data_IF_330992071562
#
_entry.id   IF_330992071562
#
_cell.length_a   1.000
_cell.length_b   1.000
_cell.length_c   1.000
_cell.angle_alpha   90.00
_cell.angle_beta   90.00
_cell.angle_gamma   90.00
#
_symmetry.space_group_name_H-M   'P 1'
#
loop_
_entity.id
_entity.type
_entity.pdbx_description
1 polymer ?
#
# COMPACT_ATOMS: atom_id res chain seq x y z
N UNK A 1 1.78 22.89 57.26
CA UNK A 1 2.72 22.34 56.55
C UNK A 1 1.20 21.24 55.47
N UNK A 2 1.35 22.02 54.61
CA UNK A 2 0.44 21.17 53.70
C UNK A 2 1.19 21.50 51.79
N UNK A 3 1.44 20.18 52.07
CA UNK A 3 2.12 19.39 50.77
C UNK A 3 0.89 19.49 49.55
N UNK A 4 0.77 19.98 48.38
CA UNK A 4 0.15 20.64 47.33
C UNK A 4 0.75 19.11 46.68
N UNK A 5 0.34 18.33 45.83
CA UNK A 5 0.51 17.68 45.03
C UNK A 5 -0.01 17.75 43.36
N UNK A 6 0.86 18.39 43.00
CA UNK A 6 0.69 18.68 41.15
C UNK A 6 0.78 17.57 40.32
N UNK A 7 0.20 17.01 40.28
CA UNK A 7 -0.40 16.02 39.27
C UNK A 7 0.00 16.55 37.76
N UNK A 8 0.62 16.29 37.46
CA UNK A 8 1.29 16.27 35.72
C UNK A 8 0.51 15.80 34.75
N UNK A 9 -0.78 16.45 33.99
CA UNK A 9 -1.23 15.72 33.48
C UNK A 9 -0.37 15.41 31.79
N UNK A 10 0.40 14.13 31.37
CA UNK A 10 0.73 13.73 30.29
C UNK A 10 0.11 13.94 29.55
N UNK A 11 0.07 14.97 28.77
CA UNK A 11 -0.81 14.98 27.07
C UNK A 11 -0.07 14.55 26.18
N UNK A 12 -0.87 12.48 26.25
CA UNK A 12 0.25 11.90 25.02
C UNK A 12 -0.92 12.65 23.64
N UNK A 13 0.22 13.12 22.91
CA UNK A 13 -0.58 13.59 21.64
C UNK A 13 -0.15 12.53 20.46
N UNK A 14 -1.70 12.15 20.56
CA UNK A 14 -1.26 11.00 19.23
C UNK A 14 -2.00 11.84 18.09
N UNK A 15 -0.56 11.88 17.07
CA UNK A 15 -0.26 12.50 16.34
C UNK A 15 -1.42 11.41 15.29
N UNK A 16 -2.52 11.33 14.42
CA UNK A 16 -3.35 10.82 13.88
C UNK A 16 -2.50 11.33 12.72
N UNK A 17 -2.00 10.26 11.89
CA UNK A 17 -1.73 10.41 10.49
C UNK A 17 -3.12 10.73 9.35
N UNK A 18 -2.81 11.60 8.84
CA UNK A 18 -4.15 11.80 7.77
C UNK A 18 -4.37 10.42 6.79
N UNK A 19 -5.63 9.89 6.59
CA UNK A 19 -5.65 9.34 6.20
C UNK A 19 -5.27 9.56 4.74
N UNK A 20 -4.35 8.61 3.83
CA UNK A 20 -4.46 9.41 2.33
C UNK A 20 -5.27 8.19 1.44
N UNK A 21 -5.68 9.10 0.44
CA UNK A 21 -6.62 8.62 -0.87
C UNK A 21 -6.29 7.95 -2.07
N UNK A 22 -6.26 6.88 -2.80
CA UNK A 22 -5.87 6.29 -3.74
C UNK A 22 -7.16 6.58 -4.50
N UNK A 23 -7.77 7.08 -5.34
CA UNK A 23 -8.67 7.33 -6.60
C UNK A 23 -8.07 6.51 -7.60
N UNK A 24 -8.54 5.86 -8.48
CA UNK A 24 -7.79 5.12 -9.40
C UNK A 24 -8.86 5.88 -10.59
N UNK A 25 -8.20 6.62 -11.48
CA UNK A 25 -8.79 7.24 -12.60
C UNK A 25 -8.85 6.69 -13.70
N UNK A 26 -9.56 5.91 -14.59
CA UNK A 26 -9.12 5.58 -15.58
C UNK A 26 -9.56 6.28 -17.04
N UNK A 27 -9.62 7.35 -16.78
CA UNK A 27 -10.47 8.26 -17.86
C UNK A 27 -8.86 8.76 -18.78
N UNK A 28 -7.71 8.42 -18.33
CA UNK A 28 -6.40 8.36 -19.44
C UNK A 28 -5.71 7.37 -19.99
N UNK A 29 -6.46 5.97 -19.50
CA UNK A 29 -6.02 4.66 -19.57
C UNK A 29 -7.09 4.49 -21.40
N UNK A 30 -5.71 3.28 -21.62
CA UNK A 30 -5.82 3.12 -23.11
C UNK A 30 -7.10 1.91 -23.22
N UNK A 31 -7.85 1.64 -23.98
CA UNK A 31 -8.76 0.64 -23.82
C UNK A 31 -8.07 -0.50 -24.47
N UNK A 32 -8.15 -1.93 -23.98
CA UNK A 32 -7.32 -3.26 -24.38
C UNK A 32 -5.61 -3.33 -23.84
N UNK A 33 -5.59 -2.50 -22.82
CA UNK A 33 -4.42 -2.59 -21.83
C UNK A 33 -4.59 -2.75 -20.54
N UNK A 34 -4.04 -3.32 -19.74
CA UNK A 34 -3.47 -3.29 -18.37
C UNK A 34 -3.33 -2.05 -18.01
N UNK A 35 -4.24 -1.53 -17.28
CA UNK A 35 -3.77 -0.29 -16.06
C UNK A 35 -2.41 -0.56 -15.74
N UNK A 36 -1.89 0.86 -15.50
CA UNK A 36 -0.62 1.08 -15.58
C UNK A 36 -0.61 1.03 -13.69
N UNK A 37 0.90 0.46 -13.29
CA UNK A 37 0.72 0.30 -11.88
C UNK A 37 0.19 -1.45 -11.40
N UNK A 38 -0.62 -2.18 -12.39
CA UNK A 38 -0.95 -3.13 -11.91
C UNK A 38 -0.57 -4.40 -12.72
N UNK A 39 -0.38 -5.22 -12.29
CA UNK A 39 -0.08 -6.83 -12.64
C UNK A 39 -1.05 -7.67 -12.50
N UNK A 40 -1.26 -9.05 -13.92
CA UNK A 40 -1.81 -9.89 -13.73
C UNK A 40 -1.24 -11.39 -13.16
N UNK A 41 -1.84 -12.15 -12.31
CA UNK A 41 -1.73 -13.21 -11.72
C UNK A 41 -2.42 -13.91 -11.43
N UNK A 42 -2.20 -15.39 -10.82
CA UNK A 42 -3.15 -16.12 -10.92
C UNK A 42 -2.65 -16.63 -9.09
N UNK A 43 -3.70 -17.57 -9.02
CA UNK A 43 -3.78 -18.41 -7.62
C UNK A 43 -4.40 -19.59 -8.15
N UNK A 44 -4.26 -20.21 -7.59
CA UNK A 44 -4.69 -22.12 -7.36
C UNK A 44 -4.06 -22.68 -9.28
N UNK A 45 -5.61 -23.03 -10.08
CA UNK A 45 -5.09 -23.83 -11.12
C UNK A 45 -5.41 -22.67 -12.43
N UNK A 46 -4.72 -23.45 -13.88
CA UNK A 46 -5.04 -22.89 -15.17
C UNK A 46 -4.48 -21.84 -15.57
N UNK A 47 -4.81 -20.87 -16.49
CA UNK A 47 -3.74 -19.50 -17.74
C UNK A 47 -4.10 -18.74 -15.92
N UNK A 48 -3.43 -17.33 -16.18
CA UNK A 48 -3.53 -16.21 -15.43
C UNK A 48 -5.07 -15.54 -16.47
N UNK A 49 -5.58 -14.45 -15.31
CA UNK A 49 -6.28 -13.63 -16.14
C UNK A 49 -5.89 -12.79 -17.77
N UNK A 50 -6.98 -12.56 -18.35
CA UNK A 50 -7.12 -11.47 -19.29
C UNK A 50 -7.67 -10.41 -18.34
N UNK A 51 -6.78 -8.97 -18.41
CA UNK A 51 -7.08 -8.21 -17.55
C UNK A 51 -6.85 -6.67 -18.26
N UNK A 52 -8.14 -6.18 -18.87
CA UNK A 52 -7.79 -5.00 -19.47
C UNK A 52 -8.63 -3.55 -19.44
N UNK A 53 -8.50 -2.72 -20.07
CA UNK A 53 -9.43 -1.89 -19.61
C UNK A 53 -10.68 -1.86 -21.09
N UNK A 54 -11.82 -1.50 -20.53
CA UNK A 54 -12.57 -2.13 -21.36
C UNK A 54 -14.24 -0.04 -21.22
N UNK A 55 -14.46 -0.41 -22.05
CA UNK A 55 -15.62 0.87 -22.09
C UNK A 55 -17.19 0.20 -21.93
N UNK A 56 -17.65 0.19 -20.87
CA UNK A 56 -18.68 0.30 -20.58
C UNK A 56 -20.14 1.33 -20.72
N UNK A 57 -20.75 0.93 -20.48
CA UNK A 57 -22.39 2.08 -21.03
C UNK A 57 -23.35 1.53 -20.14
N UNK A 58 -23.56 2.40 -18.58
CA UNK A 58 -24.15 1.95 -17.69
C UNK A 58 -25.60 1.78 -17.92
N UNK A 59 -26.33 0.89 -17.91
CA UNK A 59 -27.71 1.51 -17.88
C UNK A 59 -28.79 1.88 -17.20
N UNK A 60 -28.07 2.12 -15.29
CA UNK A 60 -28.85 3.13 -14.77
C UNK A 60 -28.18 4.36 -14.81
N UNK A 61 -27.06 5.02 -15.74
CA UNK A 61 -26.50 6.47 -16.42
C UNK A 61 -27.57 6.74 -18.05
N UNK A 62 -28.46 5.91 -18.00
CA UNK A 62 -29.69 6.13 -19.06
C UNK A 62 -30.33 7.36 -18.94
N UNK A 63 -30.30 8.51 -19.88
CA UNK A 63 -31.40 9.92 -19.44
C UNK A 63 -32.50 9.46 -19.94
N UNK A 64 -33.57 9.95 -19.28
CA UNK A 64 -35.22 9.80 -19.88
C UNK A 64 -35.36 10.36 -21.18
N UNK A 65 -34.45 11.27 -22.08
CA UNK A 65 -34.00 11.64 -23.28
C UNK A 65 -33.79 10.96 -24.57
N UNK A 66 -33.28 9.35 -24.05
CA UNK A 66 -32.70 8.27 -24.61
C UNK A 66 -33.61 6.78 -24.13
N UNK A 67 -35.13 6.58 -24.11
CA UNK A 67 -34.81 5.13 -23.16
C UNK A 67 -34.81 4.24 -23.97
N UNK A 68 -33.89 3.67 -23.50
CA UNK A 68 -33.42 2.36 -24.61
C UNK A 68 -32.39 2.43 -24.82
N UNK A 69 -32.08 3.19 -25.39
CA UNK A 69 -30.42 3.97 -25.63
C UNK A 69 -29.25 3.65 -24.42
N UNK A 70 -28.57 3.48 -24.31
CA UNK A 70 -27.83 2.97 -23.85
C UNK A 70 -26.63 4.95 -23.68
N UNK A 71 -26.86 5.81 -22.56
CA UNK A 71 -26.99 7.20 -22.01
C UNK A 71 -26.02 7.87 -23.39
N UNK A 72 -25.16 7.64 -24.37
CA UNK A 72 -24.30 7.91 -24.32
C UNK A 72 -22.92 8.18 -24.12
N UNK A 73 -23.00 8.08 -22.70
CA UNK A 73 -21.89 7.74 -21.55
C UNK A 73 -21.21 6.81 -21.24
N UNK A 74 -20.24 6.55 -22.04
CA UNK A 74 -18.98 5.20 -21.74
C UNK A 74 -18.33 5.54 -21.24
N UNK A 75 -17.90 4.68 -19.98
CA UNK A 75 -16.73 5.08 -18.87
C UNK A 75 -16.07 3.47 -19.24
N UNK A 76 -14.70 4.22 -18.93
CA UNK A 76 -13.46 3.77 -18.88
C UNK A 76 -13.77 2.15 -17.78
N UNK A 77 -13.75 0.83 -17.96
CA UNK A 77 -13.23 0.26 -16.27
C UNK A 77 -12.57 -0.53 -16.58
N UNK A 78 -11.90 -1.91 -15.46
CA UNK A 78 -11.25 -2.75 -15.73
C UNK A 78 -11.74 -4.24 -15.84
N UNK A 79 -11.78 -4.68 -16.68
CA UNK A 79 -12.50 -5.72 -16.91
C UNK A 79 -11.64 -7.16 -16.82
N UNK A 80 -12.04 -8.22 -16.08
CA UNK A 80 -11.65 -9.69 -16.86
C UNK A 80 -11.83 -10.17 -17.64
N UNK A 81 -11.39 -10.80 -18.63
CA UNK A 81 -11.99 -10.99 -20.33
C UNK A 81 -12.15 -12.73 -20.37
N UNK A 82 -11.29 -12.88 -19.32
CA UNK A 82 -10.80 -14.56 -19.65
C UNK A 82 -12.11 -15.60 -19.39
N UNK A 83 -12.37 -16.16 -20.37
CA UNK A 83 -13.71 -17.61 -19.84
C UNK A 83 -13.33 -18.72 -19.85
N UNK A 84 -11.69 -18.84 -19.12
CA UNK A 84 -11.18 -20.23 -18.96
C UNK A 84 -11.76 -20.55 -18.11
N UNK A 85 -12.50 -21.96 -18.50
CA UNK A 85 -13.61 -22.44 -17.26
C UNK A 85 -12.91 -23.50 -15.84
N UNK A 86 -11.61 -23.37 -16.35
CA UNK A 86 -10.68 -23.78 -14.58
C UNK A 86 -11.53 -23.63 -13.72
N UNK A 87 -11.82 -24.69 -12.41
CA UNK A 87 -12.46 -24.66 -11.26
C UNK A 87 -11.77 -23.47 -10.50
N UNK A 88 -10.73 -24.22 -9.92
CA UNK A 88 -10.18 -23.63 -8.86
C UNK A 88 -8.92 -23.03 -9.22
N UNK A 89 -9.66 -21.99 -10.34
CA UNK A 89 -8.73 -20.71 -11.02
C UNK A 89 -9.05 -19.62 -10.33
N UNK A 90 -8.05 -18.91 -10.26
CA UNK A 90 -8.58 -17.40 -9.21
C UNK A 90 -7.54 -16.35 -9.82
N UNK A 91 -8.61 -15.75 -10.78
CA UNK A 91 -7.04 -14.61 -11.53
C UNK A 91 -7.31 -13.46 -10.78
N UNK A 92 -6.18 -13.35 -10.52
CA UNK A 92 -6.08 -11.66 -9.47
C UNK A 92 -5.41 -10.50 -10.97
N UNK A 93 -5.56 -9.08 -10.29
CA UNK A 93 -5.21 -7.71 -10.74
C UNK A 93 -4.50 -7.13 -9.88
N UNK A 94 -3.31 -7.34 -9.32
CA UNK A 94 -2.86 -6.45 -8.41
C UNK A 94 -2.11 -5.54 -8.12
N UNK A 95 -2.65 -4.79 -7.65
CA UNK A 95 -1.75 -3.50 -7.69
C UNK A 95 -0.20 -3.11 -6.56
N UNK A 96 0.46 -3.28 -8.14
CA UNK A 96 1.74 -3.05 -7.34
C UNK A 96 2.64 -1.94 -6.21
N UNK A 97 2.36 -0.60 -6.30
CA UNK A 97 2.99 0.37 -5.76
C UNK A 97 2.72 0.51 -4.17
N UNK A 98 1.77 0.08 -3.44
CA UNK A 98 1.49 0.24 -2.27
C UNK A 98 0.86 -0.92 -1.45
N UNK A 99 1.91 -1.22 -0.08
CA UNK A 99 1.47 -2.05 1.01
C UNK A 99 0.40 -1.52 1.73
N UNK A 100 -0.75 -1.96 1.85
CA UNK A 100 -1.83 -1.83 2.78
C UNK A 100 -1.79 -2.22 4.14
N UNK A 101 -1.62 -1.09 5.50
CA UNK A 101 -1.91 -1.61 6.43
C UNK A 101 -3.73 -1.37 6.40
N UNK A 102 -4.08 -0.44 7.74
CA UNK A 102 -5.36 0.11 7.99
C UNK A 102 -6.09 0.65 6.34
N UNK A 103 -7.19 0.22 6.22
CA UNK A 103 -7.92 1.07 5.03
C UNK A 103 -9.21 0.91 5.31
N UNK A 104 -10.17 1.49 4.33
CA UNK A 104 -11.37 1.57 3.82
C UNK A 104 -11.15 1.65 2.29
N UNK A 105 -11.90 0.13 1.21
CA UNK A 105 -11.66 0.02 0.14
C UNK A 105 -13.48 -0.02 -0.04
N UNK A 106 -13.47 1.27 -1.16
CA UNK A 106 -14.67 1.14 -1.95
C UNK A 106 -14.62 0.51 -3.62
N UNK A 107 -15.22 -0.23 -4.30
CA UNK A 107 -15.61 -0.11 -5.77
C UNK A 107 -16.84 -0.81 -6.06
N UNK A 108 -17.05 -0.65 -7.42
CA UNK A 108 -18.44 -1.09 -7.81
C UNK A 108 -17.94 -1.92 -8.90
N UNK A 109 -18.85 -3.23 -9.13
CA UNK A 109 -18.49 -4.44 -9.85
C UNK A 109 -19.96 -4.89 -10.57
N UNK A 110 -19.68 -5.20 -11.90
CA UNK A 110 -20.57 -5.72 -12.17
C UNK A 110 -20.29 -7.53 -13.07
N UNK A 111 -21.04 -8.74 -13.00
CA UNK A 111 -20.57 -9.85 -13.02
C UNK A 111 -21.21 -9.99 -14.48
N UNK A 112 -20.60 -9.92 -16.08
CA UNK A 112 -21.07 -10.04 -17.42
C UNK A 112 -21.87 -11.08 -18.03
N UNK A 113 -20.27 -11.92 -17.70
CA UNK A 113 -20.65 -13.68 -18.57
C UNK A 113 -19.82 -14.36 -17.50
N UNK A 114 -20.01 -15.55 -17.92
CA UNK A 114 -19.34 -16.69 -16.99
C UNK A 114 -20.54 -17.90 -17.27
N UNK A 115 -20.11 -19.15 -17.27
CA UNK A 115 -21.13 -20.42 -17.47
C UNK A 115 -20.75 -21.53 -16.13
N UNK A 116 -19.77 -21.11 -15.59
CA UNK A 116 -18.90 -22.16 -14.40
C UNK A 116 -19.39 -21.04 -13.58
N UNK A 117 -19.13 -19.89 -13.36
CA UNK A 117 -18.74 -19.06 -12.40
C UNK A 117 -19.55 -17.87 -12.81
N UNK A 118 -20.14 -16.78 -12.02
CA UNK A 118 -19.96 -15.53 -12.36
C UNK A 118 -19.91 -14.92 -10.68
N UNK A 119 -18.52 -14.52 -10.50
CA UNK A 119 -17.86 -13.72 -9.33
C UNK A 119 -17.32 -12.74 -9.66
N UNK A 120 -17.30 -11.48 -8.43
CA UNK A 120 -16.31 -10.68 -8.45
C UNK A 120 -16.02 -10.34 -6.98
N UNK A 121 -14.64 -9.75 -7.07
CA UNK A 121 -14.12 -9.80 -5.51
C UNK A 121 -13.06 -9.16 -5.55
N UNK A 122 -12.36 -8.69 -3.91
CA UNK A 122 -11.17 -8.44 -3.53
C UNK A 122 -10.50 -9.34 -2.99
N UNK A 123 -9.03 -9.23 -3.08
CA UNK A 123 -8.15 -10.14 -2.94
C UNK A 123 -7.68 -9.16 -1.55
N UNK A 124 -7.06 -9.02 -0.75
CA UNK A 124 -6.54 -8.25 0.02
C UNK A 124 -6.04 -8.47 1.33
N UNK A 125 -5.29 -7.74 1.51
CA UNK A 125 -3.69 -8.35 2.65
C UNK A 125 -2.84 -9.34 1.91
N UNK A 126 -3.07 -8.93 0.82
CA UNK A 126 -2.11 -10.08 -0.37
C UNK A 126 -0.64 -10.33 -0.16
N UNK A 127 -0.15 -11.20 0.50
CA UNK A 127 1.31 -11.30 0.48
C UNK A 127 1.89 -11.70 -0.83
N UNK A 128 1.32 -13.03 -1.29
CA UNK A 128 1.54 -13.73 -2.49
C UNK A 128 0.36 -14.23 -3.21
N UNK A 129 0.33 -15.07 -4.26
CA UNK A 129 -0.45 -15.77 -5.48
C UNK A 129 -0.98 -17.10 -4.12
N UNK A 130 -0.63 -16.87 -2.85
CA UNK A 130 -0.98 -18.41 -2.00
C UNK A 130 -1.25 -18.05 -0.48
N UNK A 131 -1.30 -16.12 -0.50
CA UNK A 131 -1.46 -16.15 0.65
C UNK A 131 -2.25 -14.82 0.71
N UNK A 132 -3.64 -14.81 1.10
CA UNK A 132 -4.32 -13.22 0.91
C UNK A 132 -5.67 -14.15 1.64
N UNK A 133 -6.26 -12.84 2.04
CA UNK A 133 -8.21 -13.14 2.34
C UNK A 133 -8.80 -12.44 0.76
N UNK A 134 -10.07 -13.44 0.95
CA UNK A 134 -10.90 -12.98 -0.09
C UNK A 134 -12.36 -12.18 0.35
N UNK A 135 -13.15 -11.45 -0.10
CA UNK A 135 -14.13 -11.23 -0.08
C UNK A 135 -14.62 -11.52 -1.30
N UNK A 136 -16.05 -12.21 -1.67
CA UNK A 136 -16.42 -12.25 -2.81
C UNK A 136 -18.10 -12.23 -2.94
N UNK A 137 -18.54 -11.83 -4.11
CA UNK A 137 -19.98 -11.85 -4.53
C UNK A 137 -20.28 -13.15 -5.76
N UNK A 138 -21.37 -14.05 -6.26
CA UNK A 138 -21.95 -14.87 -6.66
C UNK A 138 -22.61 -14.75 -7.14
N UNK A 139 -23.29 -13.82 -8.47
CA UNK A 139 -24.62 -13.85 -8.94
C UNK A 139 -24.98 -15.29 -9.27
N UNK A 140 -24.41 -16.33 -9.36
CA UNK A 140 -24.58 -17.60 -10.07
C UNK A 140 -24.92 -18.30 -8.80
N UNK A 141 -24.46 -18.05 -7.67
CA UNK A 141 -24.36 -19.07 -6.56
C UNK A 141 -24.92 -17.77 -5.40
N UNK A 142 -25.32 -17.23 -5.86
CA UNK A 142 -26.52 -16.17 -4.65
C UNK A 142 -25.77 -15.89 -3.28
N UNK A 143 -24.40 -15.76 -3.32
CA UNK A 143 -23.66 -15.65 -2.05
C UNK A 143 -22.56 -14.62 -1.99
N UNK A 144 -22.62 -14.41 -0.61
CA UNK A 144 -21.45 -13.33 -0.51
C UNK A 144 -20.61 -13.83 0.59
N UNK A 145 -19.45 -14.01 0.47
CA UNK A 145 -18.42 -14.51 1.12
C UNK A 145 -17.12 -14.22 1.41
N UNK A 146 -16.84 -14.34 2.74
CA UNK A 146 -15.20 -14.35 3.21
C UNK A 146 -14.50 -15.48 3.19
N UNK A 147 -13.40 -15.68 3.31
CA UNK A 147 -12.78 -17.02 3.37
C UNK A 147 -10.82 -16.29 3.38
N UNK A 148 -10.07 -16.94 3.70
CA UNK A 148 -8.40 -16.52 3.53
C UNK A 148 -7.86 -18.01 2.67
N UNK A 149 -6.76 -17.54 2.11
CA UNK A 149 -5.80 -18.53 1.19
C UNK A 149 -4.66 -18.53 2.17
N UNK A 150 -4.56 -19.88 2.75
CA UNK A 150 -3.23 -20.01 2.98
C UNK A 150 -2.50 -20.74 2.83
N UNK A 151 -1.16 -20.41 2.80
CA UNK A 151 0.09 -21.67 1.72
C UNK A 151 -1.00 -22.29 0.51
N UNK A 152 -1.78 -21.32 -0.22
CA UNK A 152 -2.74 -21.97 -1.26
C UNK A 152 -3.63 -23.07 -1.15
N UNK A 153 -4.44 -22.65 0.56
CA UNK A 153 -5.54 -24.15 0.60
C UNK A 153 -6.24 -22.64 0.81
N UNK A 154 -7.67 -22.62 0.17
CA UNK A 154 -9.09 -21.93 0.76
C UNK A 154 -9.45 -22.46 1.82
N UNK A 155 -9.78 -21.84 3.01
CA UNK A 155 -11.04 -22.12 4.42
C UNK A 155 -12.29 -22.00 3.35
N UNK A 156 -13.29 -22.74 3.83
CA UNK A 156 -14.57 -22.68 4.08
C UNK A 156 -15.04 -21.07 3.85
N UNK A 157 -15.95 -20.72 3.00
CA UNK A 157 -16.57 -18.93 2.88
C UNK A 157 -17.59 -19.13 4.00
N UNK A 158 -16.82 -17.68 4.85
CA UNK A 158 -18.24 -17.56 5.76
C UNK A 158 -18.75 -16.26 5.10
N UNK A 159 -20.44 -16.65 5.30
CA UNK A 159 -20.97 -15.74 4.90
C UNK A 159 -22.54 -16.37 4.23
N UNK A 160 -23.87 -15.09 4.19
CA UNK A 160 -24.75 -15.70 3.78
C UNK A 160 -25.31 -15.70 2.36
N UNK A 161 -26.27 -16.31 2.12
CA UNK A 161 -26.79 -16.61 0.60
C UNK A 161 -27.36 -15.01 0.65
N UNK A 162 -27.18 -13.96 -0.69
CA UNK A 162 -27.84 -13.02 -1.06
C UNK A 162 -27.54 -13.01 -2.24
N UNK A 163 -28.90 -12.55 -2.81
CA UNK A 163 -29.13 -12.58 -4.22
C UNK A 163 -28.12 -11.03 -4.74
N UNK A 164 -27.80 -11.52 -5.89
CA UNK A 164 -26.10 -10.73 -6.78
C UNK A 164 -27.05 -10.81 -8.08
N UNK A 165 -27.37 -9.40 -8.99
CA UNK A 165 -27.77 -9.82 -10.00
C UNK A 165 -26.74 -9.38 -11.01
N UNK A 166 -27.09 -10.46 -11.70
CA UNK A 166 -25.85 -10.11 -12.61
C UNK A 166 -26.13 -9.15 -13.70
N UNK A 167 -25.32 -8.84 -14.63
CA UNK A 167 -25.40 -7.72 -15.78
C UNK A 167 -25.74 -6.07 -14.98
N UNK A 168 -26.08 -6.07 -13.56
CA UNK A 168 -26.10 -5.19 -12.82
C UNK A 168 -24.86 -4.61 -11.95
N UNK A 169 -24.50 -3.19 -12.00
CA UNK A 169 -23.87 -2.85 -10.76
C UNK A 169 -23.80 -2.55 -9.27
N UNK A 170 -23.25 -3.25 -8.87
CA UNK A 170 -23.29 -3.29 -7.16
C UNK A 170 -21.89 -2.47 -6.49
N UNK A 171 -22.47 -2.09 -5.14
CA UNK A 171 -21.58 -2.23 -4.45
C UNK A 171 -20.95 -2.49 -3.37
N UNK A 172 -19.47 -2.03 -3.78
CA UNK A 172 -18.88 -2.92 -2.52
C UNK A 172 -18.03 -2.18 -1.50
N UNK A 173 -17.91 -2.64 -0.04
CA UNK A 173 -16.89 -1.68 0.55
C UNK A 173 -16.49 -3.06 1.86
N UNK A 174 -14.85 -2.27 1.89
CA UNK A 174 -14.35 -3.25 2.67
C UNK A 174 -13.69 -2.39 3.61
N UNK A 175 -13.56 -2.64 4.66
CA UNK A 175 -12.72 -2.20 6.11
C UNK A 175 -12.11 -3.10 6.60
N UNK A 176 -10.88 -2.83 7.15
CA UNK A 176 -9.57 -3.61 7.29
C UNK A 176 -9.28 -2.39 8.32
N UNK A 177 -9.61 -2.65 9.78
CA UNK A 177 -8.33 -1.84 10.73
C UNK A 177 -8.21 -2.86 12.12
N UNK A 178 -6.60 -3.45 11.89
CA UNK A 178 -6.17 -4.51 12.88
C UNK A 178 -5.72 -5.34 11.83
N UNK A 179 -6.61 -6.44 12.71
CA UNK A 179 -7.34 -7.74 12.56
C UNK A 179 -8.39 -7.87 12.10
N UNK A 180 -9.49 -6.81 12.20
CA UNK A 180 -10.69 -6.59 12.12
C UNK A 180 -11.35 -6.30 10.85
N UNK A 181 -12.68 -6.86 9.84
CA UNK A 181 -12.94 -6.46 9.14
C UNK A 181 -14.35 -6.58 9.21
N UNK A 182 -15.12 -5.67 7.82
CA UNK A 182 -16.10 -5.14 7.66
C UNK A 182 -16.89 -5.51 6.15
N UNK A 183 -17.55 -5.39 5.43
CA UNK A 183 -17.67 -6.05 4.18
C UNK A 183 -19.54 -5.28 4.00
N UNK A 184 -19.45 -4.47 3.03
CA UNK A 184 -20.87 -3.85 2.83
C UNK A 184 -20.97 -4.30 1.34
N UNK A 185 -22.12 -4.69 1.19
CA UNK A 185 -22.51 -4.87 -0.31
C UNK A 185 -23.60 -4.24 -0.74
N UNK A 186 -23.95 -2.91 -1.42
CA UNK A 186 -25.35 -2.30 -1.60
C UNK A 186 -25.43 -1.48 -0.38
N UNK A 187 -24.56 -1.03 0.10
CA UNK A 187 -24.70 -0.34 1.74
C UNK A 187 -25.30 -0.92 2.80
N UNK A 188 -25.74 -2.55 2.53
CA UNK A 188 -25.94 -3.74 3.55
C UNK A 188 -24.62 -4.25 4.30
N UNK A 189 -24.38 -4.90 5.41
CA UNK A 189 -23.98 -4.99 6.24
C UNK A 189 -23.79 -6.96 6.57
N UNK A 190 -24.26 -7.57 5.42
CA UNK A 190 -24.42 -9.10 5.22
C UNK A 190 -23.87 -10.09 6.36
N UNK A 191 -22.45 -9.39 6.49
CA UNK A 191 -21.30 -10.66 7.50
C UNK A 191 -21.00 -9.69 8.51
N UNK A 192 -21.00 -10.65 9.99
CA UNK A 192 -20.61 -9.68 11.13
C UNK A 192 -19.58 -9.07 11.12
N UNK A 193 -18.77 -8.25 11.86
CA UNK A 193 -17.48 -8.61 11.58
C UNK A 193 -16.59 -9.39 11.91
N UNK A 194 -15.56 -9.71 11.16
CA UNK A 194 -14.72 -10.69 11.22
C UNK A 194 -13.20 -10.47 12.10
N UNK A 195 -12.98 -11.45 12.45
CA UNK A 195 -10.96 -11.33 13.24
C UNK A 195 -10.77 -12.08 12.72
N UNK A 196 -9.31 -11.72 12.70
CA UNK A 196 -8.70 -13.12 12.07
C UNK A 196 -6.90 -11.98 11.97
N UNK A 197 -6.06 -13.26 12.15
CA UNK A 197 -4.87 -12.67 13.14
C UNK A 197 -3.47 -12.67 11.79
N UNK A 198 -3.87 -13.53 10.76
CA UNK A 198 -2.78 -14.61 10.03
C UNK A 198 -2.06 -12.88 8.99
N UNK A 199 -2.84 -12.46 8.52
CA UNK A 199 -1.86 -11.29 7.67
C UNK A 199 -2.50 -9.85 8.15
N UNK A 200 -1.47 -9.30 8.46
CA UNK A 200 -1.57 -7.64 9.43
C UNK A 200 -1.47 -6.70 7.74
N UNK A 201 -0.70 -6.86 6.71
CA UNK A 201 -0.63 -6.03 5.86
C UNK A 201 0.23 -6.97 4.07
N UNK A 202 -0.66 -6.21 3.21
CA UNK A 202 -0.35 -6.72 2.11
C UNK A 202 -1.10 -6.25 0.88
N UNK A 203 -0.39 -6.25 -0.21
CA UNK A 203 -1.38 -6.07 -1.48
C UNK A 203 -3.22 -5.72 -1.30
N UNK A 204 -3.34 -4.90 -2.26
CA UNK A 204 -4.87 -5.50 -2.82
C UNK A 204 -4.96 -5.75 -4.17
N UNK A 205 -5.76 -6.81 -4.24
CA UNK A 205 -6.28 -6.91 -6.05
C UNK A 205 -7.60 -7.16 -6.23
N UNK A 206 -7.95 -7.14 -7.57
CA UNK A 206 -9.36 -6.94 -7.81
C UNK A 206 -9.00 -9.11 -8.12
N UNK A 207 -9.70 -9.69 -7.89
CA UNK A 207 -10.29 -11.04 -7.83
C UNK A 207 -11.21 -11.27 -8.39
N UNK A 208 -11.28 -12.66 -9.32
CA UNK A 208 -12.71 -13.54 -9.93
C UNK A 208 -12.11 -15.22 -9.62
N UNK A 209 -13.61 -15.86 -10.27
CA UNK A 209 -13.23 -17.31 -10.16
C UNK A 209 -13.62 -17.95 -11.78
N UNK A 210 -12.82 -18.87 -12.26
CA UNK A 210 -12.58 -19.54 -13.23
C UNK A 210 -13.40 -18.64 -14.73
N UNK A 211 -13.96 -18.63 -15.30
CA UNK A 211 -14.98 -18.14 -16.45
C UNK A 211 -15.65 -16.35 -16.22
N UNK A 212 -15.01 -16.09 -14.73
CA UNK A 212 -16.44 -14.98 -14.52
C UNK A 212 -15.37 -13.73 -15.54
N UNK A 213 -16.29 -13.54 -16.42
CA UNK A 213 -15.89 -11.95 -17.35
C UNK A 213 -16.71 -10.84 -15.95
N UNK A 214 -16.17 -9.99 -15.66
CA UNK A 214 -16.52 -9.25 -14.55
C UNK A 214 -15.75 -7.84 -14.94
N UNK A 215 -16.51 -6.52 -14.36
CA UNK A 215 -15.81 -5.40 -14.58
C UNK A 215 -16.12 -5.10 -13.20
N UNK A 216 -15.17 -3.86 -13.22
CA UNK A 216 -14.58 -3.03 -11.70
C UNK A 216 -14.81 -2.13 -12.58
N UNK A 217 -15.00 -0.68 -11.30
CA UNK A 217 -15.28 0.56 -11.37
C UNK A 217 -15.06 1.03 -10.30
N UNK A 218 -14.89 2.41 -10.38
CA UNK A 218 -15.11 3.51 -8.40
C UNK A 218 -14.14 2.87 -7.63
N UNK A 219 -13.24 2.05 -8.11
CA UNK A 219 -12.25 2.16 -7.30
C UNK A 219 -11.76 2.85 -6.50
N UNK A 220 -11.81 2.95 -5.07
CA UNK A 220 -11.25 4.10 -4.12
C UNK A 220 -10.74 3.29 -2.90
N UNK A 221 -9.42 3.78 -2.21
CA UNK A 221 -9.08 3.40 -1.22
C UNK A 221 -8.23 4.87 -0.14
N UNK A 222 -8.89 4.65 1.07
CA UNK A 222 -8.78 5.61 2.12
C UNK A 222 -7.83 4.64 3.08
N UNK A 223 -6.65 5.14 3.43
CA UNK A 223 -6.03 4.18 3.68
C UNK A 223 -4.59 4.84 4.81
N UNK A 224 -4.08 4.33 5.83
CA UNK A 224 -3.18 5.24 6.42
C UNK A 224 -1.86 4.76 5.87
N UNK A 225 -0.87 5.64 5.24
CA UNK A 225 0.22 5.53 4.66
C UNK A 225 1.05 4.51 5.64
N UNK A 226 1.91 3.54 5.30
CA UNK A 226 2.85 3.04 6.17
C UNK A 226 3.90 3.90 5.69
N UNK A 227 3.86 5.11 6.59
CA UNK A 227 5.41 6.05 7.18
C UNK A 227 6.34 5.05 7.07
N UNK A 228 7.35 4.74 6.84
CA UNK A 228 8.35 3.75 7.36
C UNK A 228 8.80 4.73 8.49
N UNK A 229 9.65 4.36 9.24
CA UNK A 229 10.14 4.80 10.64
C UNK A 229 11.21 5.88 10.14
N UNK A 230 12.42 5.30 8.92
CA UNK A 230 12.70 6.10 8.28
C UNK A 230 12.38 7.12 7.90
N UNK A 231 11.13 7.74 7.14
CA UNK A 231 10.90 8.80 6.94
C UNK A 231 10.02 9.63 7.70
N UNK A 232 9.51 9.12 9.11
CA UNK A 232 9.21 9.62 10.66
C UNK A 232 10.33 10.20 11.01
N UNK A 233 11.36 9.60 11.28
CA UNK A 233 12.98 9.71 11.99
C UNK A 233 13.53 11.10 10.90
N UNK A 234 13.37 10.86 9.58
CA UNK A 234 14.23 12.23 8.76
C UNK A 234 13.02 13.35 9.31
N UNK A 235 11.38 13.71 9.30
CA UNK A 235 10.56 14.62 9.36
C UNK A 235 10.93 15.03 10.70
N UNK A 236 11.15 14.12 11.87
CA UNK A 236 11.00 14.57 13.34
C UNK A 236 12.42 15.64 13.51
N UNK A 237 13.64 14.57 12.90
CA UNK A 237 15.48 15.55 12.74
C UNK A 237 15.30 16.99 12.04
N UNK A 238 14.35 17.18 10.84
CA UNK A 238 13.89 18.16 10.28
C UNK A 238 13.64 18.80 10.93
N UNK A 239 12.60 18.52 11.49
CA UNK A 239 11.99 19.41 12.72
C UNK A 239 12.46 20.15 13.59
N UNK A 240 13.44 19.18 14.71
CA UNK A 240 13.86 19.72 15.90
C UNK A 240 15.35 19.88 15.68
N UNK A 241 16.03 19.84 14.64
CA UNK A 241 17.61 20.54 13.64
C UNK A 241 17.26 21.39 12.62
N UNK A 242 17.50 22.85 13.07
CA UNK A 242 16.59 24.11 12.17
C UNK A 242 17.94 24.60 11.14
N UNK A 243 19.50 23.99 11.54
CA UNK A 243 20.11 23.92 10.66
C UNK A 243 20.91 22.54 9.52
N UNK A 244 19.17 21.79 9.71
CA UNK A 244 19.65 20.78 8.80
C UNK A 244 19.15 21.69 6.94
N UNK A 245 19.73 21.37 6.20
CA UNK A 245 19.29 21.92 4.69
C UNK A 245 18.62 20.53 4.29
N UNK A 246 18.58 19.12 4.55
CA UNK A 246 18.58 18.13 3.83
C UNK A 246 18.98 16.85 4.57
N UNK A 247 18.20 15.62 4.72
CA UNK A 247 18.69 14.92 5.29
C UNK A 247 18.25 13.43 4.49
N UNK A 248 18.75 12.65 4.10
CA UNK A 248 18.33 11.31 3.39
C UNK A 248 19.14 9.82 4.12
N UNK A 249 18.21 8.94 4.13
CA UNK A 249 18.55 7.81 4.68
C UNK A 249 19.00 6.69 3.49
N UNK A 250 19.64 5.95 3.00
CA UNK A 250 20.47 5.14 2.40
C UNK A 250 19.73 3.57 3.05
N UNK A 251 19.23 2.22 2.32
CA UNK A 251 19.37 1.09 2.78
C UNK A 251 18.87 0.67 1.85
N UNK A 252 18.53 -1.22 2.06
CA UNK A 252 17.95 -1.47 1.38
C UNK A 252 16.70 -2.27 1.61
N UNK A 253 15.35 -2.62 1.08
CA UNK A 253 14.47 -3.16 1.19
C UNK A 253 14.30 -4.84 1.00
N UNK A 254 13.12 -5.20 0.98
CA UNK A 254 12.83 -6.72 0.70
C UNK A 254 12.24 -6.17 -0.47
N UNK A 255 11.57 -5.14 -1.26
CA UNK A 255 10.91 -4.94 -2.56
C UNK A 255 11.96 -4.29 -3.29
N UNK A 256 12.99 -3.87 -2.61
CA UNK A 256 14.43 -3.29 -3.57
C UNK A 256 15.89 -3.53 -2.92
N UNK A 257 16.58 -4.48 -2.95
CA UNK A 257 17.56 -5.07 -2.87
C UNK A 257 18.76 -4.12 -2.84
N UNK A 258 19.00 -3.44 -4.23
CA UNK A 258 20.07 -2.28 -4.52
C UNK A 258 19.48 -1.37 -3.48
N UNK A 259 20.98 -0.84 -3.29
CA UNK A 259 20.65 0.51 -1.71
C UNK A 259 20.30 1.49 -2.39
N UNK A 260 19.29 2.64 -1.55
CA UNK A 260 18.68 3.45 -2.62
C UNK A 260 18.27 4.12 -1.40
N UNK A 261 17.22 5.36 -1.74
CA UNK A 261 17.12 6.61 -0.57
C UNK A 261 15.73 5.70 -0.04
N UNK A 262 15.77 5.27 0.89
CA UNK A 262 14.31 4.92 1.81
C UNK A 262 13.27 6.03 2.35
N UNK A 263 14.13 7.48 3.26
CA UNK A 263 13.22 8.03 3.55
C UNK A 263 14.78 9.62 2.84
N UNK A 264 13.70 10.55 2.93
CA UNK A 264 14.24 11.65 2.32
C UNK A 264 13.24 13.12 2.51
N UNK A 265 14.32 14.60 3.47
CA UNK A 265 13.43 15.37 3.49
C UNK A 265 12.76 16.14 2.25
N UNK A 266 13.44 15.99 1.06
CA UNK A 266 12.58 16.36 0.12
C UNK A 266 12.10 15.04 -0.76
N UNK A 267 10.71 14.93 -0.75
CA UNK A 267 10.25 14.02 -0.91
C UNK A 267 10.68 13.17 -2.85
N UNK A 268 11.21 14.13 -3.45
CA UNK A 268 11.85 13.93 -4.90
C UNK A 268 12.38 13.37 -4.63
N UNK A 269 13.43 12.50 -3.61
CA UNK A 269 15.21 12.37 -3.40
C UNK A 269 14.33 10.68 -3.38
N UNK A 270 13.61 10.22 -2.94
CA UNK A 270 12.63 8.97 -2.13
C UNK A 270 13.06 7.87 -4.03
N UNK A 271 13.49 7.00 -3.62
CA UNK A 271 13.88 6.31 -4.50
C UNK A 271 14.85 6.35 -5.86
N UNK A 272 16.08 7.31 -5.15
CA UNK A 272 16.74 7.53 -5.86
C UNK A 272 18.44 6.35 -5.31
N UNK A 273 19.31 6.09 -6.14
CA UNK A 273 20.15 4.96 -5.98
C UNK A 273 21.17 5.16 -5.34
N UNK A 274 21.34 4.81 -4.34
CA UNK A 274 22.62 4.81 -3.47
C UNK A 274 23.90 4.91 -4.37
N UNK A 275 24.84 5.69 -3.86
CA UNK A 275 26.36 5.83 -4.57
C UNK A 275 27.63 4.90 -3.38
N UNK A 276 28.64 5.10 -4.12
CA UNK A 276 30.10 4.58 -3.70
C UNK A 276 30.09 5.18 -1.93
N UNK A 277 30.23 6.28 -1.68
CA UNK A 277 30.17 7.11 -0.38
C UNK A 277 29.21 6.32 0.45
N UNK A 278 27.96 6.36 -0.16
CA UNK A 278 27.04 5.58 1.72
C UNK A 278 27.62 3.90 1.28
N UNK A 279 27.59 3.21 0.61
CA UNK A 279 28.36 1.86 0.73
C UNK A 279 29.62 2.03 1.11
N UNK A 280 30.58 2.77 1.00
CA UNK A 280 32.08 2.63 1.77
C UNK A 280 31.38 2.70 3.44
N UNK A 281 30.80 4.10 3.60
CA UNK A 281 30.06 4.79 5.07
C UNK A 281 29.58 2.98 5.61
N UNK A 282 28.68 2.75 4.86
CA UNK A 282 28.20 1.03 5.39
C UNK A 282 29.08 -0.02 5.80
N UNK A 283 29.94 0.00 5.31
CA UNK A 283 30.87 -1.49 5.03
C UNK A 283 32.13 -1.40 5.82
N UNK A 284 32.76 0.02 5.95
CA UNK A 284 33.95 0.51 7.13
C UNK A 284 33.21 0.79 8.64
N UNK A 285 31.80 1.63 8.44
CA UNK A 285 31.80 2.07 9.39
C UNK A 285 31.84 3.56 9.79
N UNK A 286 32.94 4.33 8.66
CA UNK A 286 33.61 4.99 8.82
C UNK A 286 32.92 6.51 7.82
N UNK A 287 32.78 7.42 8.46
CA UNK A 287 32.07 8.33 8.39
C UNK A 287 33.03 9.34 7.42
N UNK A 288 31.76 9.50 6.19
CA UNK A 288 32.26 10.71 5.10
C UNK A 288 32.24 12.10 5.06
N UNK A 289 33.03 12.94 4.69
CA UNK A 289 32.35 14.80 4.66
C UNK A 289 33.06 15.29 4.10
N UNK A 290 32.61 15.95 3.73
CA UNK A 290 32.86 17.06 1.86
C UNK A 290 32.28 18.26 1.85
N UNK A 291 32.98 19.74 1.78
CA UNK A 291 32.51 20.47 1.65
C UNK A 291 31.84 21.55 0.09
N UNK A 292 30.70 21.52 0.36
CA UNK A 292 29.97 22.12 -0.97
C UNK A 292 29.32 23.27 -0.43
N UNK A 293 30.17 24.72 -1.41
CA UNK A 293 29.66 26.38 -1.00
C UNK A 293 29.39 26.44 0.12
N UNK A 294 27.94 26.82 0.74
CA UNK A 294 27.68 27.18 2.27
C UNK A 294 27.21 25.79 2.94
N UNK A 295 27.62 24.45 2.78
CA UNK A 295 26.97 23.58 3.63
C UNK A 295 27.90 22.90 3.45
N UNK A 296 27.70 22.04 4.48
CA UNK A 296 28.44 20.43 4.70
C UNK A 296 27.55 19.62 4.34
N UNK A 297 28.10 18.31 3.57
CA UNK A 297 27.63 16.88 3.68
C UNK A 297 28.52 16.09 4.26
N UNK A 298 27.77 15.45 5.03
CA UNK A 298 28.57 14.48 5.71
C UNK A 298 27.08 13.24 5.57
N UNK A 299 28.12 11.59 5.58
CA UNK A 299 27.13 10.76 5.37
C UNK A 299 28.12 9.91 6.16
N UNK A 300 26.83 9.23 7.65
CA UNK A 300 27.30 8.43 8.65
C UNK A 300 26.74 7.12 8.75
N UNK A 301 26.85 5.81 9.12
CA UNK A 301 26.80 4.86 9.49
C UNK A 301 25.21 4.92 10.09
N UNK A 302 24.36 4.43 10.09
CA UNK A 302 23.00 4.48 10.95
C UNK A 302 23.23 2.91 11.22
N UNK A 303 23.35 2.24 12.40
CA UNK A 303 23.51 1.11 13.12
C UNK A 303 22.51 0.99 13.96
N UNK A 304 21.94 -0.60 13.55
CA UNK A 304 21.14 -1.55 14.85
C UNK A 304 21.87 -1.56 16.38
N UNK A 305 21.21 -2.33 17.05
CA UNK A 305 21.56 -2.58 18.38
C UNK A 305 22.34 -3.56 18.46
N UNK A 306 22.81 -4.20 17.31
CA UNK A 306 23.84 -5.15 17.22
C UNK A 306 25.09 -4.31 16.56
N UNK A 307 25.40 -2.79 16.26
CA UNK A 307 25.93 -2.38 16.13
C UNK A 307 27.11 -2.39 14.52
N UNK A 308 25.49 -3.45 13.85
CA UNK A 308 26.08 -3.26 12.55
C UNK A 308 24.95 -2.37 11.51
N UNK A 309 25.81 -1.72 10.54
CA UNK A 309 25.16 -0.71 9.83
C UNK A 309 23.94 -0.89 8.81
N UNK A 310 22.61 -0.58 9.19
CA UNK A 310 21.88 -1.21 8.52
C UNK A 310 20.89 -0.36 7.54
N UNK A 311 21.66 1.12 7.54
CA UNK A 311 21.79 2.16 6.69
C UNK A 311 22.60 3.23 6.47
N UNK A 312 22.38 4.09 5.67
CA UNK A 312 23.92 5.34 5.67
C UNK A 312 22.71 6.36 5.66
N UNK A 313 23.53 7.40 6.20
CA UNK A 313 22.37 8.83 6.82
C UNK A 313 23.32 10.04 5.99
N UNK A 314 22.99 10.64 4.86
CA UNK A 314 23.30 11.77 4.34
C UNK A 314 23.06 12.82 5.00
N UNK A 315 23.75 13.57 5.77
CA UNK A 315 23.56 14.94 6.99
C UNK A 315 23.79 16.07 5.80
N UNK A 316 23.28 17.22 5.48
CA UNK A 316 23.47 18.27 5.08
C UNK A 316 23.13 19.72 6.05
N UNK A 317 24.24 19.84 6.38
CA UNK A 317 24.15 21.08 7.36
C UNK A 317 24.33 22.57 6.91
N UNK A 318 24.28 23.41 7.07
CA UNK A 318 24.90 24.56 7.11
C UNK A 318 26.24 24.90 7.24
N UNK A 319 26.89 25.54 6.99
CA UNK A 319 28.22 25.14 7.12
C UNK A 319 28.15 26.99 8.07
N UNK A 320 29.73 26.56 8.92
CA UNK A 320 30.03 27.85 10.18
C UNK A 320 31.44 28.05 9.59
N UNK A 321 31.88 29.51 9.65
CA UNK A 321 33.11 29.74 9.67
C UNK A 321 34.03 28.76 10.01
N UNK A 322 35.52 28.75 9.53
CA UNK A 322 36.62 28.06 10.20
C UNK A 322 36.35 26.57 10.38
N UNK A 323 34.96 26.19 9.81
CA UNK A 323 34.06 24.35 10.23
C UNK A 323 35.47 23.37 9.60
N UNK A 324 35.89 22.51 9.78
CA UNK A 324 36.61 21.59 9.27
C UNK A 324 35.75 20.20 8.97
N UNK A 325 35.92 19.21 7.89
CA UNK A 325 35.40 18.12 8.04
C UNK A 325 34.78 17.07 9.59
N UNK A 326 35.91 17.25 10.21
CA UNK A 326 35.74 16.45 11.72
C UNK A 326 34.99 17.12 12.62
N UNK A 327 34.58 18.26 12.15
CA UNK A 327 33.92 19.43 12.99
C UNK A 327 32.49 19.08 12.52
N UNK A 328 32.30 19.13 11.01
CA UNK A 328 31.15 18.55 10.47
C UNK A 328 30.61 17.00 11.19
N UNK A 329 31.16 15.89 10.71
CA UNK A 329 31.45 14.91 11.35
C UNK A 329 30.21 14.60 12.98
N UNK A 330 31.35 16.02 13.60
CA UNK A 330 30.89 15.80 14.89
C UNK A 330 29.56 16.62 15.35
N UNK A 331 28.90 17.44 14.35
CA UNK A 331 28.20 17.73 14.71
C UNK A 331 26.59 17.29 14.10
N UNK A 332 27.02 16.18 12.84
CA UNK A 332 26.22 15.38 12.38
C UNK A 332 25.95 14.26 13.32
N UNK A 333 26.42 13.58 14.13
CA UNK A 333 26.65 12.80 14.67
C UNK A 333 25.25 12.80 15.97
N UNK A 334 25.33 13.31 16.58
CA UNK A 334 24.04 13.47 17.68
C UNK A 334 22.93 13.56 16.76
N UNK A 335 22.48 13.58 15.76
CA UNK A 335 20.98 13.69 15.05
C UNK A 335 21.22 12.20 14.39
N UNK A 336 22.00 11.63 13.68
CA UNK A 336 22.34 10.21 13.70
C UNK A 336 21.76 9.10 14.65
N UNK A 337 22.90 9.07 16.31
CA UNK A 337 22.49 8.56 17.39
C UNK A 337 20.91 8.83 17.77
N UNK A 338 20.60 10.06 17.91
CA UNK A 338 19.14 9.61 18.40
C UNK A 338 18.32 9.16 17.10
N UNK A 339 18.35 8.83 15.85
CA UNK A 339 17.58 7.98 14.86
C UNK A 339 18.34 6.64 15.25
N UNK A 340 19.07 6.29 15.91
CA UNK A 340 20.14 4.95 15.99
C UNK A 340 18.95 4.39 17.19
N UNK A 341 18.47 5.22 18.05
CA UNK A 341 17.76 4.87 19.64
C UNK A 341 16.20 4.74 18.98
N UNK A 342 15.74 4.41 18.01
CA UNK A 342 14.22 4.40 17.63
C UNK A 342 13.58 2.92 16.61
N UNK A 343 15.16 2.32 16.33
CA UNK A 343 14.56 1.06 15.90
C UNK A 343 15.64 0.06 16.44
N UNK A 344 15.37 -1.07 16.42
CA UNK A 344 15.65 -3.02 16.89
C UNK A 344 16.77 -3.32 15.70
N UNK A 345 16.11 -3.26 14.19
CA UNK A 345 15.95 -3.86 13.27
C UNK A 345 16.52 -3.00 11.77
N UNK A 346 16.97 -3.31 10.51
CA UNK A 346 16.91 -2.58 8.93
C UNK A 346 15.09 -3.35 9.06
N UNK A 347 14.37 -4.08 9.38
CA UNK A 347 12.89 -3.97 8.92
C UNK A 347 12.16 -3.36 9.40
N UNK A 348 12.23 -2.96 10.85
CA UNK A 348 11.54 -1.97 11.64
C UNK A 348 11.71 -0.33 11.00
N UNK A 349 12.77 -0.12 10.99
CA UNK A 349 13.45 0.89 9.88
C UNK A 349 12.79 1.15 8.52
N UNK A 350 12.63 0.00 7.83
CA UNK A 350 12.39 -0.13 6.09
C UNK A 350 11.19 -0.28 6.13
N UNK A 351 10.21 -1.44 6.46
CA UNK A 351 9.10 -1.57 6.41
C UNK A 351 7.65 -1.26 7.13
#
# INVERSE_FOLDING_TARGET
MTFRLVGGLSLAACLHLAAAELMFDLTAEKPGTVPAGWRSALAGEGPPGVWEIRLDAPAELATPAAPGAASGVVRPVIAQVSTDATDERFPLLIYEPEVFGDFVLRLRFKTVAGTREQMAGVAFRLQDERNFYVVRASALGNTFGFYRVFEGRRDAPIGPEVKVQPGVWHDLEIEARGNKFRFRLDGREPIPELTDNTFRAGKLALWTKSDSVTYFADLRVSYTPRVRLAQRLVDEMMKKYPRLLGLRIYATTAARPELHVVAASNPADVGLSGGEVERAVMETLTPYAGRARKKFITTLPLQDVNGDAVAAVRVELTASPGQTEVGAVARARPIVKQMQGRFQTRQELTE
#
